data_IF_088866367160
#
_entry.id   IF_088866367160
#
_cell.length_a   1.000
_cell.length_b   1.000
_cell.length_c   1.000
_cell.angle_alpha   90.00
_cell.angle_beta   90.00
_cell.angle_gamma   90.00
#
_symmetry.space_group_name_H-M   'P 1'
#
loop_
_entity.id
_entity.type
_entity.pdbx_description
1 polymer ?
#
# COMPACT_ATOMS: atom_id res chain seq x y z
N UNK A 1 -5.80 -47.95 -20.24
CA UNK A 1 -4.80 -47.14 -21.01
C UNK A 1 -5.36 -46.40 -21.74
N UNK A 2 -6.40 -46.71 -22.88
CA UNK A 2 -6.83 -46.01 -23.97
C UNK A 2 -7.46 -44.67 -23.20
N UNK A 3 -8.30 -45.00 -22.69
CA UNK A 3 -9.23 -44.16 -22.38
C UNK A 3 -8.16 -42.56 -21.27
N UNK A 4 -7.34 -43.31 -20.67
CA UNK A 4 -5.95 -41.70 -20.09
C UNK A 4 -5.57 -41.49 -21.66
N UNK A 5 -5.35 -41.60 -22.39
CA UNK A 5 -4.63 -40.75 -23.40
C UNK A 5 -5.19 -40.30 -24.35
N UNK A 6 -6.59 -40.42 -24.28
CA UNK A 6 -7.60 -40.02 -25.02
C UNK A 6 -8.25 -38.13 -24.05
N UNK A 7 -8.04 -37.92 -22.63
CA UNK A 7 -8.15 -37.48 -22.04
C UNK A 7 -7.35 -36.44 -22.17
N UNK A 8 -5.80 -36.89 -21.59
CA UNK A 8 -4.59 -36.37 -22.04
C UNK A 8 -4.29 -35.29 -23.12
N UNK A 9 -4.73 -36.23 -24.31
CA UNK A 9 -5.06 -35.14 -25.58
C UNK A 9 -5.86 -34.31 -25.80
N UNK A 10 -7.24 -34.76 -25.46
CA UNK A 10 -8.87 -33.40 -24.75
C UNK A 10 -7.86 -32.12 -24.30
N UNK A 11 -7.32 -32.47 -23.08
CA UNK A 11 -6.36 -31.26 -22.23
C UNK A 11 -5.14 -30.56 -22.70
N UNK A 12 -4.41 -31.21 -23.57
CA UNK A 12 -3.86 -30.61 -24.83
C UNK A 12 -4.06 -29.60 -26.02
N UNK A 13 -5.31 -30.07 -26.46
CA UNK A 13 -6.06 -29.44 -27.72
C UNK A 13 -6.33 -28.07 -26.78
N UNK A 14 -7.17 -28.40 -25.54
CA UNK A 14 -8.11 -27.05 -25.46
C UNK A 14 -6.99 -26.42 -24.33
N UNK A 15 -5.93 -26.31 -24.32
CA UNK A 15 -4.77 -25.69 -23.85
C UNK A 15 -3.81 -25.18 -24.92
N UNK A 16 -3.56 -25.68 -25.94
CA UNK A 16 -3.37 -24.99 -27.42
C UNK A 16 -4.37 -24.21 -27.78
N UNK A 17 -5.68 -24.38 -27.65
CA UNK A 17 -6.70 -23.50 -28.43
C UNK A 17 -6.88 -22.10 -27.20
N UNK A 18 -6.73 -22.16 -25.84
CA UNK A 18 -6.27 -21.12 -25.16
C UNK A 18 -5.36 -20.47 -25.41
N UNK A 19 -4.19 -20.85 -25.49
CA UNK A 19 -3.03 -20.01 -25.96
C UNK A 19 -3.30 -18.99 -26.71
N UNK A 20 -3.69 -19.76 -28.14
CA UNK A 20 -3.90 -19.36 -29.64
C UNK A 20 -4.92 -17.83 -29.06
N UNK A 21 -5.74 -18.07 -28.71
CA UNK A 21 -7.24 -16.98 -28.01
C UNK A 21 -6.22 -16.29 -27.41
N UNK A 22 -5.41 -16.39 -26.49
CA UNK A 22 -4.68 -15.45 -25.72
C UNK A 22 -3.81 -14.65 -26.81
N UNK A 23 -2.59 -15.16 -27.23
CA UNK A 23 -2.35 -14.66 -27.83
C UNK A 23 -2.75 -13.79 -28.90
N UNK A 24 -3.80 -13.92 -29.91
CA UNK A 24 -4.54 -13.20 -30.54
C UNK A 24 -5.28 -11.91 -29.84
N UNK A 25 -5.66 -12.27 -28.30
CA UNK A 25 -6.66 -11.08 -28.08
C UNK A 25 -4.88 -9.89 -27.20
N UNK A 26 -3.90 -10.54 -27.88
CA UNK A 26 -2.63 -9.21 -26.76
C UNK A 26 -2.56 -8.66 -28.14
N UNK A 27 -2.35 -9.61 -29.41
CA UNK A 27 -2.01 -8.43 -30.84
C UNK A 27 -2.78 -7.45 -30.99
N UNK A 28 -4.05 -7.31 -30.74
CA UNK A 28 -5.58 -6.49 -30.59
C UNK A 28 -5.27 -5.52 -29.94
N UNK A 29 -4.35 -5.84 -28.96
CA UNK A 29 -4.28 -4.56 -28.17
C UNK A 29 -2.82 -3.87 -28.17
N UNK A 30 -2.03 -3.86 -28.72
CA UNK A 30 -1.02 -2.74 -28.91
C UNK A 30 0.11 -3.28 -28.22
N UNK A 31 0.24 -4.62 -26.68
CA UNK A 31 1.20 -4.83 -26.15
C UNK A 31 2.21 -5.40 -27.46
N UNK A 32 3.51 -4.87 -27.00
CA UNK A 32 4.40 -5.40 -28.07
C UNK A 32 5.58 -6.61 -27.15
N UNK A 33 5.85 -7.83 -27.21
CA UNK A 33 6.53 -8.65 -26.06
C UNK A 33 7.84 -8.42 -26.40
N UNK A 34 9.07 -8.10 -25.64
CA UNK A 34 10.26 -8.43 -26.30
C UNK A 34 10.74 -9.77 -26.96
N UNK A 35 11.51 -9.85 -27.78
CA UNK A 35 11.78 -10.55 -28.86
C UNK A 35 12.66 -11.89 -28.53
N UNK A 36 13.11 -11.45 -26.97
CA UNK A 36 13.65 -12.44 -26.73
C UNK A 36 13.15 -13.76 -25.56
N UNK A 37 12.25 -13.92 -25.68
CA UNK A 37 11.57 -14.85 -24.94
C UNK A 37 11.01 -15.94 -26.15
N UNK A 38 10.63 -15.81 -27.11
CA UNK A 38 10.16 -17.07 -28.17
C UNK A 38 11.23 -17.41 -29.01
N UNK A 39 12.25 -17.16 -28.95
CA UNK A 39 13.75 -18.26 -29.37
C UNK A 39 14.41 -18.67 -28.39
N UNK A 40 13.92 -18.58 -26.80
CA UNK A 40 14.38 -19.26 -26.18
C UNK A 40 13.59 -21.00 -25.82
N UNK A 41 12.41 -20.83 -26.09
CA UNK A 41 11.33 -21.55 -25.93
C UNK A 41 11.49 -22.47 -27.13
N UNK A 42 11.51 -21.93 -27.96
CA UNK A 42 11.81 -22.97 -29.49
C UNK A 42 13.03 -23.32 -29.94
N UNK A 43 14.30 -23.24 -28.89
CA UNK A 43 15.47 -24.12 -29.27
C UNK A 43 15.10 -25.16 -28.27
N UNK A 44 14.65 -24.73 -26.41
CA UNK A 44 14.28 -26.14 -26.06
C UNK A 44 12.97 -27.20 -26.45
N UNK A 45 12.28 -26.59 -27.77
CA UNK A 45 11.58 -27.72 -27.74
C UNK A 45 12.24 -28.36 -29.11
N UNK A 46 13.24 -28.14 -30.05
CA UNK A 46 13.82 -28.68 -31.08
C UNK A 46 14.95 -29.87 -30.10
N UNK A 47 15.72 -29.39 -29.19
CA UNK A 47 16.48 -30.02 -28.60
C UNK A 47 15.89 -31.66 -27.80
N UNK A 48 14.41 -31.27 -27.63
CA UNK A 48 13.82 -32.58 -27.20
C UNK A 48 13.35 -33.82 -28.25
N UNK A 49 13.53 -33.18 -29.47
CA UNK A 49 13.50 -34.24 -30.57
C UNK A 49 14.51 -35.17 -31.05
N UNK A 50 15.66 -35.26 -31.00
CA UNK A 50 16.98 -35.69 -31.27
C UNK A 50 17.70 -36.53 -30.45
N UNK A 51 17.48 -36.82 -29.41
CA UNK A 51 17.77 -37.83 -28.44
C UNK A 51 16.99 -38.97 -28.48
N UNK A 52 17.46 -40.35 -28.36
CA UNK A 52 16.95 -41.41 -28.78
C UNK A 52 17.09 -42.00 -27.04
N UNK A 53 15.47 -42.28 -26.84
CA UNK A 53 14.78 -43.18 -25.49
C UNK A 53 15.85 -43.24 -24.59
N UNK A 54 17.01 -44.41 -25.29
CA UNK A 54 17.55 -45.01 -24.20
C UNK A 54 18.57 -43.49 -23.28
N UNK A 55 18.77 -42.59 -23.96
CA UNK A 55 19.50 -41.05 -23.11
C UNK A 55 18.83 -40.73 -22.46
N UNK A 56 17.59 -40.69 -22.20
CA UNK A 56 17.14 -39.74 -21.55
C UNK A 56 16.83 -40.44 -20.24
N UNK A 57 17.47 -42.01 -19.50
CA UNK A 57 17.40 -42.02 -18.64
C UNK A 57 18.50 -42.08 -17.68
N UNK A 58 19.86 -41.71 -18.16
CA UNK A 58 21.40 -41.50 -17.80
C UNK A 58 21.29 -39.86 -17.91
N UNK A 59 20.71 -38.75 -18.93
CA UNK A 59 20.75 -37.50 -18.04
C UNK A 59 19.62 -37.29 -16.60
N UNK A 60 18.60 -38.25 -16.52
CA UNK A 60 17.75 -37.61 -15.41
C UNK A 60 18.63 -38.85 -14.27
N UNK A 61 19.65 -39.01 -14.11
CA UNK A 61 20.63 -39.49 -13.61
C UNK A 61 21.64 -38.20 -12.78
N UNK A 62 22.19 -37.86 -13.95
CA UNK A 62 23.30 -36.93 -13.68
C UNK A 62 23.04 -35.66 -13.16
N UNK A 63 21.07 -34.63 -13.28
CA UNK A 63 20.56 -34.04 -12.80
C UNK A 63 20.40 -34.33 -10.85
N UNK A 64 20.62 -35.29 -11.18
CA UNK A 64 20.06 -35.47 -9.56
C UNK A 64 21.40 -35.92 -8.60
N UNK A 65 22.53 -35.71 -9.00
CA UNK A 65 23.47 -35.79 -8.38
C UNK A 65 24.25 -34.67 -8.20
N UNK A 66 23.86 -33.85 -9.36
CA UNK A 66 24.33 -32.13 -9.44
C UNK A 66 23.55 -31.15 -7.75
N UNK A 67 22.79 -32.06 -7.60
CA UNK A 67 21.72 -31.26 -6.66
C UNK A 67 22.16 -31.81 -4.87
N UNK A 68 23.23 -32.20 -4.71
CA UNK A 68 24.12 -32.20 -3.45
C UNK A 68 25.17 -31.33 -3.13
N UNK A 69 25.05 -30.19 -3.95
CA UNK A 69 25.83 -29.02 -4.08
C UNK A 69 24.77 -28.32 -2.51
N UNK A 70 25.82 -28.42 -1.30
CA UNK A 70 25.87 -27.60 0.06
C UNK A 70 24.65 -27.03 0.09
N UNK A 71 24.23 -27.78 1.36
CA UNK A 71 23.24 -26.92 2.37
C UNK A 71 24.07 -26.38 3.56
N UNK A 72 24.34 -24.99 2.51
CA UNK A 72 24.78 -24.11 3.29
C UNK A 72 23.57 -23.96 4.25
N UNK A 73 23.32 -23.96 5.35
CA UNK A 73 22.67 -23.46 6.23
C UNK A 73 22.37 -21.59 6.15
N UNK A 74 21.24 -21.74 5.23
CA UNK A 74 20.71 -20.35 5.09
C UNK A 74 20.74 -19.34 6.42
N UNK A 75 21.70 -19.02 6.33
CA UNK A 75 21.58 -17.99 7.59
C UNK A 75 20.65 -17.16 7.96
N UNK A 76 19.33 -17.97 8.38
CA UNK A 76 17.95 -17.51 8.81
C UNK A 76 18.33 -15.51 8.77
N UNK A 77 17.74 -14.88 8.23
CA UNK A 77 17.76 -14.00 8.08
C UNK A 77 17.01 -13.32 9.37
N UNK A 78 17.33 -12.69 10.31
CA UNK A 78 17.32 -12.23 12.21
C UNK A 78 15.77 -12.02 11.72
N UNK A 79 14.69 -12.26 12.44
CA UNK A 79 13.57 -11.58 11.58
C UNK A 79 13.64 -10.24 11.34
N UNK A 80 13.36 -9.47 10.25
CA UNK A 80 13.91 -8.08 10.45
C UNK A 80 13.04 -7.06 10.97
N UNK A 81 13.61 -6.33 11.97
CA UNK A 81 12.79 -5.60 12.98
C UNK A 81 11.75 -4.78 12.60
N UNK A 82 10.49 -5.31 13.37
CA UNK A 82 9.27 -4.30 12.82
C UNK A 82 9.39 -3.02 12.80
N UNK A 83 9.36 -2.62 11.45
CA UNK A 83 9.91 -1.11 11.07
C UNK A 83 8.78 -0.60 11.50
N UNK A 84 8.66 0.19 12.41
CA UNK A 84 7.41 1.90 12.28
C UNK A 84 8.26 2.94 11.40
N UNK A 85 7.17 3.32 10.75
CA UNK A 85 7.93 4.85 9.70
C UNK A 85 7.61 5.76 10.23
N UNK A 86 9.01 6.47 10.76
CA UNK A 86 8.55 7.82 11.29
C UNK A 86 8.72 8.75 10.57
N UNK A 87 9.00 8.82 9.46
CA UNK A 87 9.45 9.98 8.51
C UNK A 87 9.68 9.02 7.40
N UNK A 88 10.27 9.81 5.88
CA UNK A 88 9.85 9.88 4.30
C UNK A 88 11.70 9.17 4.49
N UNK A 89 11.30 8.39 3.31
CA UNK A 89 12.71 7.78 3.05
C UNK A 89 13.53 8.43 2.11
N UNK A 90 12.78 9.51 1.41
CA UNK A 90 13.83 10.45 0.88
C UNK A 90 14.29 12.18 0.92
N UNK A 91 15.27 12.92 1.15
CA UNK A 91 15.54 13.96 2.02
C UNK A 91 14.50 15.03 1.08
N UNK A 92 14.00 15.83 1.62
CA UNK A 92 12.94 16.96 1.12
C UNK A 92 11.60 16.59 0.44
N UNK A 93 11.12 15.58 1.23
CA UNK A 93 9.84 15.26 0.95
C UNK A 93 9.06 14.97 2.28
N UNK A 94 7.74 15.52 2.16
CA UNK A 94 7.33 16.17 3.91
C UNK A 94 5.74 15.01 3.47
N UNK A 95 5.60 13.82 4.51
CA UNK A 95 3.88 13.65 4.37
C UNK A 95 2.83 14.53 5.34
N UNK A 96 2.19 15.57 4.71
CA UNK A 96 0.82 15.90 5.92
C UNK A 96 0.31 14.89 6.35
N UNK A 97 -0.27 14.20 7.78
CA UNK A 97 -1.27 13.02 8.24
C UNK A 97 -1.92 13.56 8.80
N UNK A 98 -3.25 13.18 8.96
CA UNK A 98 -4.67 13.94 9.84
C UNK A 98 -5.33 12.68 10.25
N UNK A 99 -5.15 12.47 11.43
CA UNK A 99 -5.61 11.23 12.17
C UNK A 99 -7.79 11.52 12.72
N UNK A 100 -8.14 10.33 12.98
CA UNK A 100 -9.29 10.67 14.08
C UNK A 100 -10.54 10.96 13.23
N UNK A 101 -10.40 11.19 12.14
CA UNK A 101 -11.68 11.26 11.02
C UNK A 101 -12.20 9.85 10.93
N UNK A 102 -12.98 10.13 9.97
CA UNK A 102 -13.93 10.99 8.95
C UNK A 102 -14.93 12.04 10.00
N UNK A 103 -14.66 13.11 10.13
CA UNK A 103 -15.51 14.59 10.27
C UNK A 103 -15.54 15.82 9.68
N UNK A 104 -16.25 16.88 10.02
CA UNK A 104 -17.05 17.49 9.47
C UNK A 104 -15.91 18.43 8.71
N UNK A 105 -14.72 18.56 8.94
CA UNK A 105 -13.34 19.03 8.29
C UNK A 105 -12.57 18.40 7.14
N UNK A 106 -12.92 17.34 7.09
CA UNK A 106 -12.05 16.48 5.49
C UNK A 106 -12.20 17.17 4.74
N UNK A 107 -13.53 16.96 3.98
CA UNK A 107 -13.41 17.81 2.97
C UNK A 107 -12.94 18.57 2.93
N UNK A 108 -13.08 19.83 3.86
CA UNK A 108 -12.46 21.26 3.70
C UNK A 108 -10.68 21.33 3.52
N UNK A 109 -10.02 20.31 4.36
CA UNK A 109 -8.69 19.92 4.30
C UNK A 109 -8.31 19.38 2.69
N UNK A 110 -9.09 18.30 2.61
CA UNK A 110 -9.35 17.77 1.16
C UNK A 110 -9.05 18.73 0.01
N UNK A 111 -10.48 19.32 0.04
CA UNK A 111 -10.22 20.34 -1.24
C UNK A 111 -8.84 21.31 -1.53
N UNK A 112 -8.55 21.88 0.14
CA UNK A 112 -7.83 22.90 0.31
C UNK A 112 -6.07 22.39 -0.60
N UNK A 113 -5.74 20.80 -0.36
CA UNK A 113 -4.79 20.44 -0.52
C UNK A 113 -4.94 19.65 -2.05
N UNK A 114 -5.94 19.29 -2.74
CA UNK A 114 -6.14 19.42 -4.00
C UNK A 114 -6.08 20.25 -4.80
N UNK A 115 -6.61 21.46 -4.67
CA UNK A 115 -6.44 22.65 -5.17
C UNK A 115 -4.94 23.14 -5.36
N UNK A 116 -4.05 22.45 -4.51
CA UNK A 116 -3.06 23.19 -4.78
C UNK A 116 -1.60 21.97 -5.19
N UNK A 117 -2.28 20.40 -5.74
CA UNK A 117 -1.83 19.39 -6.40
C UNK A 117 -0.91 18.73 -5.30
N UNK A 118 -1.15 18.97 -4.19
CA UNK A 118 -1.44 18.39 -2.77
C UNK A 118 -1.92 16.64 -2.27
N UNK A 119 -0.79 15.76 -2.16
CA UNK A 119 -1.44 14.72 -1.72
C UNK A 119 -1.35 14.91 0.06
N UNK A 120 -2.47 14.21 1.05
CA UNK A 120 -2.35 14.17 2.24
C UNK A 120 -3.08 12.41 2.84
N UNK A 121 -2.71 12.21 3.87
CA UNK A 121 -2.73 10.94 4.11
C UNK A 121 -4.11 11.30 5.25
N UNK A 122 -5.14 10.21 5.30
CA UNK A 122 -5.97 10.53 6.15
C UNK A 122 -6.19 9.26 6.66
N UNK A 123 -6.02 9.18 8.23
CA UNK A 123 -6.14 7.87 9.21
C UNK A 123 -7.21 7.77 9.64
N UNK A 124 -8.79 7.20 9.40
CA UNK A 124 -9.76 7.27 9.36
C UNK A 124 -10.41 6.03 10.88
N UNK A 125 -11.12 6.04 11.26
CA UNK A 125 -11.65 5.01 12.52
C UNK A 125 -13.04 4.80 12.12
N UNK A 126 -13.53 3.54 12.75
CA UNK A 126 -14.60 3.13 11.92
C UNK A 126 -16.12 3.72 12.93
N UNK A 127 -15.64 3.52 14.30
CA UNK A 127 -16.74 4.97 14.81
C UNK A 127 -15.75 5.84 16.10
N UNK A 128 -15.62 6.61 15.82
CA UNK A 128 -14.92 8.10 16.96
C UNK A 128 -16.38 9.18 16.90
N UNK A 129 -15.88 9.54 16.39
CA UNK A 129 -16.42 11.30 16.02
C UNK A 129 -17.82 11.25 15.22
N UNK A 130 -17.76 10.15 14.43
CA UNK A 130 -18.89 9.62 13.65
C UNK A 130 -18.70 8.21 12.87
N UNK A 131 -20.22 7.61 12.88
CA UNK A 131 -19.34 6.19 11.66
C UNK A 131 -19.03 5.99 10.38
N UNK A 132 -18.39 5.34 10.01
CA UNK A 132 -17.55 5.23 9.28
C UNK A 132 -18.04 4.87 7.64
N UNK A 133 -19.68 4.01 8.40
CA UNK A 133 -20.73 3.64 7.43
C UNK A 133 -22.12 4.50 7.33
N UNK A 134 -21.88 5.56 7.95
CA UNK A 134 -22.64 6.58 8.33
C UNK A 134 -23.09 7.19 6.44
N UNK A 135 -24.31 7.52 5.51
CA UNK A 135 -24.17 7.57 4.31
C UNK A 135 -23.53 8.97 3.83
N UNK A 136 -23.75 9.98 4.67
CA UNK A 136 -23.08 11.59 4.34
C UNK A 136 -21.18 11.19 4.69
N UNK A 137 -21.20 10.29 5.88
CA UNK A 137 -19.52 9.89 6.00
C UNK A 137 -18.80 8.97 4.70
N UNK A 138 -19.44 8.21 4.31
CA UNK A 138 -18.93 7.45 3.39
C UNK A 138 -19.02 8.33 1.72
N UNK A 139 -19.83 9.38 1.80
CA UNK A 139 -19.62 10.36 0.61
C UNK A 139 -18.38 11.26 0.86
N UNK A 140 -18.20 11.60 2.03
CA UNK A 140 -16.90 12.29 2.61
C UNK A 140 -16.23 11.68 2.38
N UNK A 141 -15.47 10.33 2.77
CA UNK A 141 -14.66 9.66 2.17
C UNK A 141 -14.87 9.51 0.97
N UNK A 142 -15.24 8.99 0.01
CA UNK A 142 -15.55 8.94 -1.42
C UNK A 142 -14.83 10.09 -2.24
N UNK A 143 -15.39 11.34 -1.41
CA UNK A 143 -14.85 12.38 -1.73
C UNK A 143 -13.43 12.56 -1.92
N UNK A 144 -12.90 12.23 -0.52
CA UNK A 144 -11.60 12.64 -0.15
C UNK A 144 -10.81 11.79 -1.34
N UNK A 145 -10.95 9.95 -1.23
CA UNK A 145 -10.69 9.42 -2.33
C UNK A 145 -10.21 9.92 -3.30
N UNK A 146 -11.81 10.10 -4.15
CA UNK A 146 -11.61 10.45 -5.29
C UNK A 146 -10.48 11.76 -5.97
N UNK A 147 -9.76 12.50 -5.24
CA UNK A 147 -9.16 13.62 -4.88
C UNK A 147 -7.38 12.83 -5.25
N UNK A 148 -7.40 11.78 -4.35
CA UNK A 148 -5.71 10.62 -5.09
C UNK A 148 -5.34 11.10 -3.82
N UNK A 149 -5.90 11.56 -2.25
CA UNK A 149 -5.53 11.22 -1.11
C UNK A 149 -5.60 9.66 -0.92
N UNK A 150 -4.45 9.40 0.21
CA UNK A 150 -4.43 8.06 0.56
C UNK A 150 -5.51 8.14 2.12
N UNK A 151 -6.42 6.96 1.93
CA UNK A 151 -6.86 6.52 3.55
C UNK A 151 -6.41 5.40 4.33
N UNK A 152 -5.70 5.93 5.57
CA UNK A 152 -5.46 5.26 6.07
C UNK A 152 -6.36 4.06 7.13
N UNK A 153 -6.22 3.17 7.68
CA UNK A 153 -7.20 2.12 8.43
C UNK A 153 -6.82 2.75 9.96
N UNK A 154 -7.70 2.88 10.80
CA UNK A 154 -7.31 2.37 12.00
C UNK A 154 -8.63 1.27 12.26
N UNK A 155 -9.49 0.91 11.61
CA UNK A 155 -9.97 -0.53 11.33
C UNK A 155 -11.38 -0.19 10.36
N UNK A 156 -11.91 -1.13 9.08
CA UNK A 156 -13.12 -1.35 8.67
C UNK A 156 -13.36 -0.58 7.37
N UNK A 157 -13.24 -1.33 6.10
CA UNK A 157 -13.21 -0.76 4.73
C UNK A 157 -13.33 -1.71 3.75
N UNK A 158 -13.35 -2.87 3.66
CA UNK A 158 -13.71 -3.96 2.72
C UNK A 158 -12.79 -4.10 1.55
N UNK A 159 -12.18 -2.92 1.52
CA UNK A 159 -10.90 -2.87 0.75
C UNK A 159 -10.02 -2.43 2.10
N UNK A 160 -8.46 -2.74 2.17
CA UNK A 160 -8.04 -2.82 3.34
C UNK A 160 -7.22 -1.66 3.22
N UNK A 161 -6.77 -1.06 3.80
CA UNK A 161 -5.54 0.22 4.08
C UNK A 161 -4.58 -0.45 4.36
N UNK A 162 -3.33 -0.62 2.79
CA UNK A 162 -2.07 -0.93 3.96
C UNK A 162 -1.63 -0.65 4.73
N UNK A 163 -1.67 1.13 5.00
CA UNK A 163 -1.50 2.27 6.12
C UNK A 163 -1.90 1.98 7.17
N UNK A 164 -1.44 1.82 8.37
CA UNK A 164 -1.96 2.12 9.19
C UNK A 164 -1.22 2.68 11.00
N UNK A 165 -2.07 3.52 11.36
CA UNK A 165 -1.68 4.15 12.42
C UNK A 165 -1.98 3.82 14.02
N UNK A 166 -1.23 3.65 14.79
CA UNK A 166 -1.56 3.29 15.97
C UNK A 166 -2.24 3.98 16.85
N UNK A 167 -3.74 3.76 17.53
CA UNK A 167 -4.12 5.35 18.76
C UNK A 167 -3.29 5.46 19.29
N UNK A 168 -2.99 6.80 19.61
CA UNK A 168 -1.97 7.36 20.20
C UNK A 168 -0.36 6.94 20.26
N UNK A 169 0.07 6.33 19.27
CA UNK A 169 1.09 6.10 18.26
C UNK A 169 1.79 4.47 19.29
N UNK A 170 0.53 4.12 20.03
CA UNK A 170 1.10 3.19 21.22
C UNK A 170 1.13 1.44 20.75
N UNK A 171 1.99 1.23 20.36
CA UNK A 171 2.18 -0.16 19.96
C UNK A 171 3.51 -1.03 21.22
N UNK A 172 2.75 -2.31 20.84
CA UNK A 172 3.70 -3.36 21.21
C UNK A 172 4.64 -4.05 20.12
N UNK A 173 5.53 -4.95 20.79
CA UNK A 173 6.08 -6.38 19.57
C UNK A 173 5.07 -6.89 19.01
N UNK A 174 4.17 -7.64 19.64
CA UNK A 174 3.71 -8.46 19.30
C UNK A 174 2.15 -7.94 18.66
N UNK A 175 1.82 -6.90 18.70
CA UNK A 175 0.65 -5.47 18.12
C UNK A 175 1.60 -5.76 16.55
N UNK A 176 2.94 -5.35 16.94
CA UNK A 176 3.23 -5.10 15.48
C UNK A 176 3.52 -6.41 14.56
N UNK A 177 3.51 -7.17 15.24
CA UNK A 177 4.13 -8.88 14.67
C UNK A 177 2.45 -8.96 13.96
N UNK A 178 1.33 -8.63 14.69
CA UNK A 178 -0.12 -9.34 13.97
C UNK A 178 -0.33 -8.28 12.66
N UNK A 179 0.03 -7.13 12.79
CA UNK A 179 -0.03 -6.24 11.67
C UNK A 179 0.79 -6.07 11.08
N UNK A 180 1.40 -6.81 10.73
CA UNK A 180 2.87 -7.20 9.36
C UNK A 180 2.36 -8.13 8.81
N UNK A 181 1.80 -9.34 9.72
CA UNK A 181 1.35 -10.59 9.24
C UNK A 181 -0.13 -10.54 8.80
N UNK A 182 -0.69 -9.58 9.03
CA UNK A 182 -1.83 -8.93 8.08
C UNK A 182 -1.12 -7.56 6.82
N UNK A 183 -0.49 -7.65 6.88
CA UNK A 183 0.11 -6.77 5.74
C UNK A 183 -0.25 -5.55 5.48
N UNK A 184 -0.12 -4.47 6.78
CA UNK A 184 0.00 -3.36 7.36
C UNK A 184 0.95 -2.90 7.45
N UNK A 185 1.35 -1.99 6.63
CA UNK A 185 2.34 -0.64 7.12
C UNK A 185 2.19 0.11 8.31
N UNK A 186 3.15 0.35 9.35
CA UNK A 186 2.89 1.04 10.60
C UNK A 186 3.72 2.50 10.36
N UNK A 187 2.97 3.31 10.35
CA UNK A 187 3.27 4.78 10.15
C UNK A 187 3.21 5.96 11.64
N UNK A 188 3.95 6.18 12.35
CA UNK A 188 3.88 7.32 13.49
C UNK A 188 4.71 8.55 12.80
N UNK A 189 5.04 9.48 13.43
CA UNK A 189 5.31 11.11 12.94
C UNK A 189 6.72 11.30 13.91
N UNK A 190 7.27 12.29 12.96
CA UNK A 190 8.50 12.99 13.42
C UNK A 190 8.40 14.36 14.21
N UNK A 191 6.91 14.76 13.52
CA UNK A 191 6.16 15.93 13.93
C UNK A 191 5.06 15.84 14.50
N UNK A 192 4.93 16.87 15.48
CA UNK A 192 3.49 16.44 16.22
C UNK A 192 3.24 18.16 16.54
N UNK A 193 1.91 18.19 15.69
CA UNK A 193 1.22 19.80 15.72
C UNK A 193 1.06 20.09 17.00
N UNK A 194 0.69 19.19 18.13
CA UNK A 194 0.22 19.27 19.23
C UNK A 194 -1.60 19.61 19.29
N UNK A 195 -1.85 19.96 18.42
CA UNK A 195 -3.96 19.79 18.15
C UNK A 195 -4.68 19.10 18.82
N UNK A 196 -4.31 18.08 19.16
CA UNK A 196 -4.77 17.26 20.17
C UNK A 196 -4.16 17.67 21.41
N UNK A 197 -3.36 17.96 21.22
CA UNK A 197 -2.76 18.06 22.90
C UNK A 197 -3.38 19.53 23.40
N UNK A 198 -4.38 20.20 22.66
CA UNK A 198 -5.19 21.82 23.04
C UNK A 198 -3.87 22.48 22.80
N UNK A 199 -2.82 22.63 22.06
CA UNK A 199 -2.03 23.64 21.31
C UNK A 199 -3.00 24.50 20.34
N UNK A 200 -2.73 25.90 21.02
CA UNK A 200 -3.24 26.82 20.04
C UNK A 200 -2.72 27.09 18.57
N UNK A 201 -4.07 27.11 17.54
CA UNK A 201 -3.03 27.59 16.20
C UNK A 201 -1.87 28.25 16.46
N UNK A 202 -1.44 29.18 17.23
CA UNK A 202 -0.03 29.77 16.91
C UNK A 202 1.21 29.22 17.43
N UNK A 203 0.76 28.05 18.38
CA UNK A 203 1.74 27.14 18.45
C UNK A 203 2.13 26.03 17.65
N UNK A 204 0.78 25.40 16.94
CA UNK A 204 0.97 24.15 15.99
C UNK A 204 1.73 25.56 14.89
N UNK A 205 1.46 26.83 14.48
CA UNK A 205 2.05 27.35 13.48
C UNK A 205 3.27 27.55 13.56
N UNK A 206 4.00 27.72 14.79
CA UNK A 206 5.26 28.18 14.98
C UNK A 206 5.57 26.91 14.98
N UNK A 207 5.38 25.69 15.36
CA UNK A 207 5.75 24.25 14.65
C UNK A 207 6.39 24.06 13.76
N UNK A 208 5.17 24.42 12.17
CA UNK A 208 5.30 24.18 11.44
C UNK A 208 7.01 25.16 10.73
N UNK A 209 6.99 26.65 11.08
CA UNK A 209 7.85 27.34 10.83
C UNK A 209 9.20 27.11 11.45
N UNK A 210 9.00 26.21 12.34
CA UNK A 210 10.56 25.67 12.41
C UNK A 210 10.85 24.65 11.99
N UNK A 211 10.06 23.53 11.51
CA UNK A 211 9.81 21.94 10.70
C UNK A 211 10.87 22.98 9.18
N UNK A 212 9.76 23.81 9.11
CA UNK A 212 10.32 24.00 7.46
C UNK A 212 11.76 24.63 7.23
N UNK A 213 12.55 25.12 8.50
CA UNK A 213 13.84 25.85 8.67
C UNK A 213 15.00 24.09 8.80
N UNK A 214 14.15 22.90 8.97
CA UNK A 214 14.87 21.48 8.73
C UNK A 214 15.36 20.87 7.73
N UNK A 215 14.72 21.79 6.40
CA UNK A 215 14.92 21.11 4.89
C UNK A 215 16.38 20.96 4.76
N UNK A 216 16.83 19.97 4.54
CA UNK A 216 15.91 18.71 3.81
C UNK A 216 15.52 17.36 4.64
N UNK A 217 15.29 17.85 5.86
CA UNK A 217 14.93 16.63 6.91
C UNK A 217 13.76 16.42 6.08
N UNK A 218 13.42 14.58 5.98
CA UNK A 218 12.33 14.13 5.33
C UNK A 218 10.97 14.05 7.02
N UNK A 219 10.08 14.69 6.67
CA UNK A 219 9.07 14.43 7.65
C UNK A 219 7.83 13.91 7.55
N UNK A 220 6.88 12.95 8.33
CA UNK A 220 5.80 12.76 8.60
C UNK A 220 4.86 13.43 9.42
N UNK A 221 4.04 14.19 9.34
CA UNK A 221 3.56 15.90 10.24
C UNK A 221 2.12 14.89 10.83
N UNK A 222 1.73 14.84 12.20
CA UNK A 222 0.89 14.35 12.97
C UNK A 222 -0.09 15.63 12.92
N UNK A 223 -1.55 16.04 12.64
CA UNK A 223 -2.26 16.51 12.62
C UNK A 223 -3.38 15.86 12.78
N UNK A 224 -4.74 16.44 13.26
CA UNK A 224 -6.34 16.22 13.45
C UNK A 224 -7.32 16.43 12.60
N UNK A 225 -7.94 16.28 11.85
CA UNK A 225 -8.67 16.46 10.66
C UNK A 225 -10.10 17.35 11.39
N UNK A 226 -10.13 16.55 12.93
CA UNK A 226 -11.08 17.06 13.57
C UNK A 226 -11.70 18.37 13.81
N UNK A 227 -10.53 19.18 14.26
CA UNK A 227 -10.09 20.08 15.12
C UNK A 227 -10.62 21.38 13.68
N UNK A 228 -11.13 22.19 14.40
CA UNK A 228 -11.16 23.69 13.05
C UNK A 228 -10.15 24.41 12.37
N UNK A 229 -9.25 24.60 13.69
CA UNK A 229 -8.14 25.41 14.02
C UNK A 229 -7.12 24.78 12.57
N UNK A 230 -7.23 23.47 12.70
CA UNK A 230 -6.68 22.66 12.15
C UNK A 230 -6.60 22.71 10.74
N UNK A 231 -7.70 22.38 10.35
CA UNK A 231 -8.06 22.94 9.13
C UNK A 231 -8.15 24.33 8.28
N UNK A 232 -8.69 25.22 9.04
CA UNK A 232 -8.90 26.73 8.83
C UNK A 232 -7.22 27.87 8.84
N UNK A 233 -6.99 27.23 10.13
CA UNK A 233 -5.18 28.29 9.99
C UNK A 233 -3.87 27.15 9.99
N UNK A 234 -3.56 26.13 10.48
CA UNK A 234 -2.60 25.27 11.02
C UNK A 234 -2.48 24.91 9.59
N UNK A 235 -2.96 23.99 8.82
CA UNK A 235 -2.83 23.43 7.41
C UNK A 235 -2.15 24.59 6.22
N UNK A 236 -3.40 25.66 5.98
CA UNK A 236 -2.85 26.66 5.28
C UNK A 236 -1.37 27.41 5.57
N UNK A 237 -0.95 27.79 6.61
CA UNK A 237 0.30 28.30 6.88
C UNK A 237 1.22 27.28 6.64
N UNK A 238 1.05 25.44 7.17
CA UNK A 238 2.14 24.68 7.07
C UNK A 238 2.23 24.61 5.63
N UNK A 239 1.29 24.54 4.93
CA UNK A 239 1.31 23.92 3.33
C UNK A 239 2.26 25.11 2.45
N UNK A 240 2.07 26.22 3.10
CA UNK A 240 2.61 28.03 2.95
C UNK A 240 4.38 27.90 3.12
N UNK A 241 4.49 27.78 4.65
CA UNK A 241 6.05 27.10 4.68
C UNK A 241 6.63 26.34 4.26
N UNK A 242 5.77 25.20 3.87
CA UNK A 242 6.87 23.91 3.42
C UNK A 242 7.25 24.17 2.08
N UNK A 243 6.43 24.54 1.27
CA UNK A 243 6.31 24.57 -0.09
C UNK A 243 7.75 25.68 -0.36
N UNK A 244 7.81 27.16 0.65
CA UNK A 244 8.61 28.33 0.12
C UNK A 244 10.49 27.58 0.81
N UNK A 245 10.05 26.40 1.48
CA UNK A 245 11.01 25.53 2.24
C UNK A 245 11.78 24.44 0.98
N UNK A 246 11.30 24.13 0.38
CA UNK A 246 11.34 23.60 -0.84
C UNK A 246 10.82 21.96 -0.76
N UNK A 247 10.13 21.53 0.38
CA UNK A 247 9.36 20.12 0.49
C UNK A 247 8.54 19.96 -0.73
N UNK A 248 8.42 18.91 -0.86
CA UNK A 248 7.47 18.38 -1.86
C UNK A 248 6.65 17.35 -0.67
N UNK A 249 5.37 17.56 -0.85
CA UNK A 249 4.40 17.16 -0.41
C UNK A 249 3.52 16.46 -0.93
N UNK A 250 3.38 15.27 -0.20
CA UNK A 250 2.97 14.00 -0.71
C UNK A 250 2.21 12.91 0.43
N UNK A 251 1.60 12.20 0.12
CA UNK A 251 0.97 10.88 1.01
C UNK A 251 2.08 9.83 1.56
N UNK A 252 1.74 9.55 2.53
CA UNK A 252 2.68 8.59 2.63
C UNK A 252 3.27 7.46 2.13
N UNK A 253 2.21 6.75 1.40
CA UNK A 253 2.90 6.17 0.69
C UNK A 253 3.94 6.03 -0.46
N UNK A 254 4.00 7.33 -1.28
CA UNK A 254 5.23 8.12 -1.93
C UNK A 254 6.17 8.60 -1.09
N UNK A 255 6.11 9.03 0.40
CA UNK A 255 6.99 9.38 0.95
C UNK A 255 7.83 8.00 1.42
N UNK A 256 7.19 6.84 1.65
CA UNK A 256 8.28 6.03 2.16
C UNK A 256 8.63 5.05 0.66
N UNK A 257 8.76 5.77 -0.64
CA UNK A 257 8.97 5.07 -1.48
C UNK A 257 8.13 3.92 -2.58
N UNK A 258 6.93 3.48 -2.10
CA UNK A 258 6.10 2.66 -1.75
C UNK A 258 5.12 2.71 -3.72
N UNK A 259 5.06 3.72 -4.09
CA UNK A 259 4.55 4.05 -5.15
C UNK A 259 3.44 5.19 -4.56
N UNK A 260 2.37 4.92 -6.14
CA UNK A 260 1.22 6.01 -5.77
C UNK A 260 0.13 5.26 -6.49
N UNK A 261 -0.14 3.88 -7.29
CA UNK A 261 -1.17 3.10 -7.74
C UNK A 261 -2.12 2.16 -6.90
N UNK A 262 -3.30 1.73 -6.95
CA UNK A 262 -4.58 1.60 -6.01
C UNK A 262 -3.60 0.36 -5.26
N UNK A 263 -2.99 -0.54 -6.21
CA UNK A 263 -2.50 -1.71 -5.43
C UNK A 263 -1.32 -1.48 -4.37
N UNK A 264 -0.57 0.01 -4.45
CA UNK A 264 0.36 0.13 -3.40
C UNK A 264 -0.33 0.85 -2.39
N UNK A 265 -1.73 1.46 -2.53
CA UNK A 265 -2.63 1.98 -1.08
C UNK A 265 -3.05 1.05 -0.32
N UNK A 266 -3.64 0.02 -1.18
CA UNK A 266 -4.83 -0.76 -0.68
C UNK A 266 -4.49 -2.26 -0.79
N UNK A 267 -5.00 -2.85 0.04
CA UNK A 267 -5.17 -4.65 -0.54
C UNK A 267 -6.54 -4.71 -0.87
N UNK A 268 -7.06 -5.09 -2.08
CA UNK A 268 -8.44 -6.35 -1.93
C UNK A 268 -8.62 -7.25 -1.07
N UNK A 269 -9.95 -7.03 -0.31
CA UNK A 269 -10.18 -8.07 0.74
C UNK A 269 -11.73 -8.96 0.70
N UNK A 270 -11.88 -8.50 -0.58
CA UNK A 270 -13.47 -9.13 -1.32
C UNK A 270 -14.50 -7.69 -2.09
N UNK A 271 -15.07 -8.40 -2.28
CA UNK A 271 -16.74 -7.28 -2.85
C UNK A 271 -16.49 -6.79 -1.31
N UNK A 272 -17.20 -5.48 -1.78
CA UNK A 272 -18.01 -4.84 -0.47
C UNK A 272 -19.18 -5.46 -0.19
N UNK A 273 -19.47 -6.41 1.33
CA UNK A 273 -20.25 -6.59 1.77
C UNK A 273 -20.97 -5.93 1.97
N UNK A 274 -22.25 -6.10 2.50
CA UNK A 274 -23.02 -6.12 3.99
C UNK A 274 -22.41 -5.88 5.25
N UNK A 275 -22.41 -5.50 6.46
CA UNK A 275 -21.92 -5.36 7.21
C UNK A 275 -22.42 -6.29 8.41
N UNK A 276 -20.67 -7.31 8.72
CA UNK A 276 -20.75 -8.51 8.88
C UNK A 276 -21.09 -8.42 10.31
N UNK A 277 -20.76 -7.37 11.04
CA UNK A 277 -20.51 -7.42 12.59
C UNK A 277 -21.46 -7.88 13.15
N UNK A 278 -21.66 -9.26 13.46
CA UNK A 278 -22.49 -9.89 14.69
C UNK A 278 -22.22 -8.90 15.54
N UNK A 279 -23.99 -8.68 15.79
CA UNK A 279 -24.16 -8.15 17.22
C UNK A 279 -23.18 -8.03 19.13
N UNK A 280 -21.89 -8.05 18.75
CA UNK A 280 -21.38 -7.84 19.94
C UNK A 280 -22.23 -6.78 20.56
N UNK A 281 -22.34 -6.60 22.03
CA UNK A 281 -22.82 -5.78 22.40
C UNK A 281 -21.77 -4.83 22.68
N UNK A 282 -21.76 -3.88 22.07
CA UNK A 282 -20.62 -2.64 22.63
C UNK A 282 -20.89 -2.09 24.34
N UNK A 283 -20.13 -3.19 25.40
CA UNK A 283 -19.65 -2.80 26.21
C UNK A 283 -19.29 -0.97 26.41
N UNK A 284 -20.76 -0.50 26.80
CA UNK A 284 -20.63 1.52 26.81
C UNK A 284 -19.32 1.41 28.37
#
# INVERSE_FOLDING_TARGET
MLEFSKWLASLTRSAASGFKKWVYKRTLLGVTLPSFHITHILILYHLTTLIPMNAKIYLTFLIAFASHSSVQSAHHPKAAKHVVFSTCSKPGTLALTYDDGPYRYQNQISDYLYDRDIKGTFFVNGYNYNCIYDKDVVKHLRHTFAQGHLIGSHKILGIKPKFFRAPYGEHTKENLKVLKQRGYVVVDWSSDSEDSMGASAKKSKAMYTKLAKKYPSPQIALNHETYKDTAHKVTPHAVTVLQKAGYELMHVSECLGMGSNLEDLYQWVGEPSERDVRNFPLHK
#
